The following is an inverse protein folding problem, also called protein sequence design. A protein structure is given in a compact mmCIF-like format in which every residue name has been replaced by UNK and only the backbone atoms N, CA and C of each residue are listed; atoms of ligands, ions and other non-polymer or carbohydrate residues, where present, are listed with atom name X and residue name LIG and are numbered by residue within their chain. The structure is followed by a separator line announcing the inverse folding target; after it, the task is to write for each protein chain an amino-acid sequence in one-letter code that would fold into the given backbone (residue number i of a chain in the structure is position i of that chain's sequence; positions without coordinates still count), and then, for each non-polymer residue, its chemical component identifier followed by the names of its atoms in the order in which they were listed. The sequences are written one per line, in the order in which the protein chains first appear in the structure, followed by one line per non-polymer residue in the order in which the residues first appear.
data_IF_544542904361
#
_entry.id   IF_544542904361
#
_cell.length_a   1.000
_cell.length_b   1.000
_cell.length_c   1.000
_cell.angle_alpha   90.00
_cell.angle_beta   90.00
_cell.angle_gamma   90.00
#
_symmetry.space_group_name_H-M   'P 1'
#
loop_
_entity.id
_entity.type
_entity.pdbx_description
1 polymer ?
#
# COMPACT_ATOMS: atom_id res chain seq x y z
N UNK A 1 -18.36 27.72 13.26
CA UNK A 1 -17.24 27.29 12.71
C UNK A 1 -16.16 28.31 12.93
N UNK A 2 -14.85 28.23 13.52
CA UNK A 2 -13.90 29.31 13.70
C UNK A 2 -13.78 30.31 11.97
N UNK A 3 -13.66 30.75 12.29
CA UNK A 3 -13.33 32.51 10.96
C UNK A 3 -12.60 32.58 11.45
N UNK A 4 -11.32 32.82 10.04
CA UNK A 4 -9.97 33.40 10.48
C UNK A 4 -10.04 35.03 9.65
N UNK A 5 -9.43 35.99 10.47
CA UNK A 5 -9.05 37.13 9.42
C UNK A 5 -8.68 37.19 8.56
N UNK A 6 -8.73 38.27 7.78
CA UNK A 6 -8.30 38.26 6.38
C UNK A 6 -6.76 37.99 6.10
N UNK A 7 -5.83 38.79 6.74
CA UNK A 7 -4.51 38.27 7.05
C UNK A 7 -4.05 37.00 7.07
N UNK A 8 -4.57 36.09 8.07
CA UNK A 8 -4.51 34.79 8.25
C UNK A 8 -4.89 33.58 7.07
N UNK A 9 -6.56 34.16 6.95
CA UNK A 9 -6.79 32.97 5.39
C UNK A 9 -6.05 33.12 4.37
N UNK A 10 -5.48 34.51 4.13
CA UNK A 10 -4.95 34.38 2.57
C UNK A 10 -3.58 34.15 3.64
N UNK A 11 -2.68 33.90 4.21
CA UNK A 11 -1.40 33.52 4.48
C UNK A 11 -1.55 31.96 4.26
N UNK A 12 -2.62 31.25 5.32
CA UNK A 12 -2.58 29.51 5.22
C UNK A 12 -3.19 29.33 3.83
N UNK A 13 -3.85 30.00 2.88
CA UNK A 13 -4.59 29.50 1.47
C UNK A 13 -3.25 30.15 0.76
N UNK A 14 -2.30 30.71 0.61
CA UNK A 14 -1.31 30.49 0.16
C UNK A 14 -0.34 30.00 0.51
N UNK A 15 0.27 29.34 1.54
CA UNK A 15 0.73 27.90 2.01
C UNK A 15 0.04 26.54 1.53
N UNK A 16 -1.16 26.59 1.06
CA UNK A 16 -1.39 25.22 0.65
C UNK A 16 -1.45 25.34 -0.60
N UNK A 17 -1.80 26.56 -1.15
CA UNK A 17 -1.63 26.55 -3.25
C UNK A 17 -0.23 25.95 -3.36
N UNK A 18 0.67 27.24 -2.38
CA UNK A 18 2.05 26.71 -2.55
C UNK A 18 2.42 24.94 -2.63
N UNK A 19 1.93 24.83 -1.82
CA UNK A 19 2.29 23.22 -1.10
C UNK A 19 1.78 22.17 -3.06
N UNK A 20 0.45 21.79 -3.01
CA UNK A 20 0.29 21.43 -4.00
C UNK A 20 0.08 21.71 -5.52
N UNK A 21 0.57 23.29 -6.25
CA UNK A 21 1.22 23.68 -7.27
C UNK A 21 2.16 22.43 -7.87
N UNK A 22 3.29 22.32 -7.05
CA UNK A 22 4.10 20.94 -8.02
C UNK A 22 3.42 19.79 -8.00
N UNK A 23 2.45 19.50 -7.99
CA UNK A 23 1.61 17.82 -8.04
C UNK A 23 0.86 18.09 -9.54
N UNK A 24 1.34 17.73 -10.71
CA UNK A 24 0.68 17.95 -11.67
C UNK A 24 0.54 16.04 -12.00
N UNK A 25 1.21 15.01 -11.26
CA UNK A 25 0.65 13.35 -11.40
C UNK A 25 0.96 13.36 -10.04
N UNK A 26 0.44 12.17 -9.93
CA UNK A 26 0.06 11.30 -8.72
C UNK A 26 1.43 10.53 -8.10
N UNK A 27 2.34 10.39 -9.29
CA UNK A 27 3.80 9.99 -8.67
C UNK A 27 4.80 11.03 -8.30
N UNK A 28 4.39 12.19 -9.06
CA UNK A 28 5.35 13.58 -8.26
C UNK A 28 4.91 13.68 -6.75
N UNK A 29 3.57 13.39 -6.67
CA UNK A 29 2.76 13.29 -4.84
C UNK A 29 3.69 12.32 -4.22
N UNK A 30 3.18 10.58 -4.47
CA UNK A 30 4.21 10.02 -3.98
C UNK A 30 6.08 10.23 -3.82
N UNK A 31 6.54 10.81 -4.72
CA UNK A 31 8.26 10.84 -4.88
C UNK A 31 8.38 11.98 -3.69
N UNK A 32 7.71 13.11 -4.00
CA UNK A 32 7.65 13.81 -2.86
C UNK A 32 7.17 13.34 -1.51
N UNK A 33 6.61 12.62 -0.84
CA UNK A 33 6.25 11.91 0.17
C UNK A 33 7.08 11.02 0.50
N UNK A 34 7.79 9.94 -0.67
CA UNK A 34 9.25 9.28 -0.31
C UNK A 34 10.35 9.86 0.07
N UNK A 35 10.45 11.04 -0.54
CA UNK A 35 12.29 11.68 -0.20
C UNK A 35 11.90 12.46 1.50
N UNK A 36 10.46 13.15 1.26
CA UNK A 36 10.08 13.19 3.13
C UNK A 36 10.85 12.46 3.80
N UNK A 37 10.49 11.06 4.00
CA UNK A 37 10.50 10.06 4.99
C UNK A 37 11.51 9.32 4.60
N UNK A 38 12.43 9.54 3.61
CA UNK A 38 13.99 8.89 3.33
C UNK A 38 14.97 9.82 4.11
N UNK A 39 14.39 11.03 4.00
CA UNK A 39 15.39 11.87 5.09
C UNK A 39 15.64 11.71 6.09
N UNK A 40 13.83 11.25 7.09
CA UNK A 40 14.21 10.82 8.61
C UNK A 40 14.59 9.44 8.94
N UNK A 41 14.79 8.40 7.84
CA UNK A 41 15.41 7.12 8.41
C UNK A 41 16.69 7.08 8.66
N UNK A 42 17.08 6.60 9.99
CA UNK A 42 18.25 6.43 11.22
C UNK A 42 19.28 6.20 9.93
N UNK A 43 20.52 6.44 10.39
CA UNK A 43 21.58 5.88 9.64
C UNK A 43 22.29 4.37 10.52
N UNK A 44 22.97 3.55 9.44
CA UNK A 44 23.07 2.25 10.56
C UNK A 44 24.16 3.00 11.74
N UNK A 45 24.27 2.12 12.77
CA UNK A 45 25.52 2.71 14.08
C UNK A 45 26.74 2.13 12.75
N UNK A 46 28.04 3.25 13.35
CA UNK A 46 29.43 2.44 13.09
C UNK A 46 29.50 1.30 13.79
N UNK A 47 30.04 0.10 12.65
CA UNK A 47 30.76 -1.24 12.90
C UNK A 47 28.84 -2.41 13.03
N UNK A 48 27.72 -1.80 13.03
CA UNK A 48 26.38 -2.46 12.75
C UNK A 48 26.61 -2.83 11.38
N UNK A 49 26.51 -4.19 11.07
CA UNK A 49 26.43 -4.08 9.57
C UNK A 49 25.27 -3.90 8.73
N UNK A 50 24.83 -3.11 7.36
CA UNK A 50 23.47 -2.59 6.65
C UNK A 50 22.67 -3.44 6.76
N UNK A 51 21.49 -3.14 7.32
CA UNK A 51 20.25 -3.71 7.05
C UNK A 51 19.90 -3.93 5.73
N UNK A 52 20.02 -3.85 4.91
CA UNK A 52 20.59 -3.86 3.49
C UNK A 52 21.09 -5.26 3.20
N UNK A 53 21.72 -5.81 4.01
CA UNK A 53 23.27 -7.12 4.28
C UNK A 53 22.21 -8.46 4.19
N UNK A 54 20.53 -7.93 4.88
CA UNK A 54 20.03 -9.11 5.25
C UNK A 54 19.03 -9.00 4.22
N UNK A 55 18.87 -8.86 3.08
CA UNK A 55 18.16 -8.57 1.75
C UNK A 55 18.76 -8.86 0.49
N UNK A 56 18.24 -10.11 0.08
CA UNK A 56 18.84 -11.08 -1.25
C UNK A 56 19.44 -10.52 -2.05
N UNK A 57 20.89 -10.34 -2.43
CA UNK A 57 21.61 -9.74 -3.33
C UNK A 57 22.04 -11.18 -4.18
N UNK A 58 22.08 -12.50 -4.34
CA UNK A 58 22.51 -13.21 -5.01
C UNK A 58 22.09 -13.20 -5.76
N UNK A 59 22.36 -12.70 -6.81
CA UNK A 59 21.43 -12.30 -8.11
C UNK A 59 21.50 -14.15 -9.31
N UNK A 60 23.04 -14.20 -8.96
CA UNK A 60 22.92 -15.76 -10.22
C UNK A 60 22.41 -16.95 -9.90
N UNK A 61 21.74 -17.16 -8.63
CA UNK A 61 21.27 -18.08 -7.97
C UNK A 61 19.92 -18.47 -8.80
N UNK A 62 19.84 -19.44 -9.70
CA UNK A 62 18.83 -20.19 -10.86
C UNK A 62 17.47 -20.24 -9.81
N UNK A 63 16.31 -20.24 -10.21
CA UNK A 63 14.74 -20.23 -9.41
C UNK A 63 14.46 -21.46 -9.21
N UNK A 64 14.95 -22.68 -9.66
CA UNK A 64 14.65 -23.88 -9.54
C UNK A 64 14.94 -24.35 -8.21
N UNK A 65 16.71 -23.69 -7.58
CA UNK A 65 17.25 -23.93 -6.85
C UNK A 65 17.01 -23.06 -5.60
N UNK A 66 16.22 -22.53 -5.81
CA UNK A 66 15.13 -21.38 -4.63
C UNK A 66 14.24 -22.37 -3.90
N UNK A 67 14.27 -21.88 -2.56
CA UNK A 67 13.21 -22.36 -1.22
C UNK A 67 13.13 -21.04 -0.46
N UNK A 68 12.11 -21.22 0.41
CA UNK A 68 10.71 -19.89 0.85
C UNK A 68 10.58 -20.74 2.52
N UNK A 69 10.84 -19.69 3.08
CA UNK A 69 10.20 -19.52 4.11
C UNK A 69 9.77 -18.02 4.77
N UNK A 70 8.47 -18.24 5.10
CA UNK A 70 7.66 -17.42 5.70
C UNK A 70 7.84 -17.18 7.08
N UNK A 71 7.99 -15.98 7.52
CA UNK A 71 8.46 -16.10 9.01
C UNK A 71 8.28 -14.17 9.66
N UNK A 72 7.91 -14.18 10.66
CA UNK A 72 8.19 -12.56 11.49
C UNK A 72 9.40 -12.60 11.95
N UNK A 73 9.78 -11.47 12.01
CA UNK A 73 11.12 -10.39 12.32
C UNK A 73 10.26 -9.41 13.22
N UNK A 74 11.81 -9.06 13.95
CA UNK A 74 11.18 -7.68 15.00
C UNK A 74 10.36 -6.20 13.81
N UNK A 75 9.49 -5.82 14.41
CA UNK A 75 9.03 -4.76 14.05
C UNK A 75 9.95 -3.71 13.36
N UNK A 76 10.47 -3.27 14.14
CA UNK A 76 11.13 -2.41 13.63
C UNK A 76 12.45 -2.73 12.52
N UNK A 77 12.66 -3.73 12.75
CA UNK A 77 13.86 -4.14 11.38
C UNK A 77 12.66 -4.25 9.97
N UNK A 78 11.12 -4.51 10.32
CA UNK A 78 10.37 -5.02 9.22
C UNK A 78 10.16 -3.26 8.60
N UNK A 79 9.74 -2.65 9.55
CA UNK A 79 9.04 -1.37 9.44
C UNK A 79 10.38 -0.29 8.20
N UNK A 80 11.12 -0.67 8.92
CA UNK A 80 12.63 0.51 8.30
C UNK A 80 13.19 -0.28 7.10
N UNK A 81 13.18 -1.68 6.84
CA UNK A 81 13.41 -2.48 5.56
C UNK A 81 12.76 -2.08 4.51
N UNK A 82 11.11 -2.13 4.82
CA UNK A 82 9.67 -2.13 3.70
C UNK A 82 9.69 -0.49 3.82
N UNK A 83 10.24 0.21 4.15
CA UNK A 83 10.65 2.02 4.23
C UNK A 83 11.68 1.97 3.13
N UNK A 84 12.36 1.36 3.29
CA UNK A 84 13.80 1.62 2.06
C UNK A 84 13.50 0.76 0.88
N UNK A 85 12.34 -0.59 0.93
CA UNK A 85 12.35 -1.13 -0.17
C UNK A 85 11.39 -0.44 -0.83
N UNK A 86 9.93 -0.26 -0.52
CA UNK A 86 8.56 0.22 -0.95
C UNK A 86 8.75 1.49 -1.48
N UNK A 87 8.23 1.39 -3.13
CA UNK A 87 8.13 3.15 -3.45
C UNK A 87 7.01 4.06 -2.94
N UNK A 88 5.97 3.50 -2.49
CA UNK A 88 5.10 4.01 -1.73
C UNK A 88 5.43 4.15 0.47
N UNK A 89 4.79 5.00 0.55
CA UNK A 89 5.44 5.25 2.04
C UNK A 89 4.53 4.26 2.96
N UNK A 90 4.87 2.91 3.59
CA UNK A 90 3.88 2.28 4.28
C UNK A 90 3.44 2.89 5.30
N UNK A 91 2.65 3.32 5.19
CA UNK A 91 1.40 3.80 7.28
C UNK A 91 0.63 2.90 7.75
N UNK A 92 1.09 3.40 8.98
CA UNK A 92 0.38 2.22 10.11
C UNK A 92 -0.99 2.35 9.69
N UNK A 93 -1.28 1.67 10.13
CA UNK A 93 -3.58 1.11 9.63
C UNK A 93 -4.33 0.60 11.20
N UNK A 94 -5.09 1.35 11.61
CA UNK A 94 -6.07 0.90 12.57
C UNK A 94 -6.18 -0.75 12.19
N UNK A 95 -7.15 -1.44 13.26
CA UNK A 95 -7.15 -3.05 12.90
C UNK A 95 -6.32 -4.40 12.33
N UNK A 96 -6.65 -5.18 12.28
CA UNK A 96 -5.85 -6.09 12.06
C UNK A 96 -4.47 -5.87 11.25
N UNK A 97 -3.10 -6.17 11.60
CA UNK A 97 -2.08 -6.20 10.99
C UNK A 97 -1.35 -7.55 11.36
N UNK A 98 -0.98 -8.34 10.32
CA UNK A 98 0.07 -9.55 10.23
C UNK A 98 1.27 -9.27 9.26
N UNK A 99 2.75 -8.95 9.52
CA UNK A 99 3.52 -8.03 9.15
C UNK A 99 5.14 -9.52 9.16
N UNK A 100 5.33 -10.25 7.67
CA UNK A 100 5.29 -11.19 7.76
C UNK A 100 6.97 -11.01 6.31
N UNK A 101 7.94 -11.47 6.41
CA UNK A 101 8.89 -12.03 5.47
C UNK A 101 9.03 -13.14 4.92
N UNK A 102 9.57 -12.83 3.71
CA UNK A 102 10.12 -13.96 2.98
C UNK A 102 11.08 -14.14 2.64
N UNK A 103 11.80 -15.34 3.34
CA UNK A 103 13.41 -15.51 3.55
C UNK A 103 13.42 -16.93 1.96
N UNK A 104 14.53 -16.23 1.04
CA UNK A 104 15.19 -17.42 0.61
C UNK A 104 16.37 -18.35 1.74
N UNK A 105 15.93 -19.90 1.28
CA UNK A 105 16.52 -20.88 2.72
C UNK A 105 18.32 -20.93 2.24
N UNK A 106 18.60 -20.42 1.07
CA UNK A 106 20.24 -21.11 0.40
C UNK A 106 21.15 -20.22 0.91
N UNK A 107 20.65 -18.72 1.09
CA UNK A 107 21.62 -17.32 1.09
C UNK A 107 21.00 -17.09 2.51
N UNK A 108 19.72 -17.56 3.56
CA UNK A 108 18.72 -16.86 4.04
C UNK A 108 18.71 -15.64 4.43
N UNK A 109 18.50 -14.68 3.00
CA UNK A 109 18.32 -13.37 2.59
C UNK A 109 16.68 -13.42 2.87
N UNK A 110 16.40 -12.32 2.74
CA UNK A 110 14.90 -11.42 2.39
C UNK A 110 14.52 -11.30 1.00
N UNK A 111 14.06 -12.17 0.59
CA UNK A 111 13.19 -11.72 -0.90
C UNK A 111 12.16 -10.75 -1.19
N UNK A 112 11.71 -10.48 0.24
CA UNK A 112 10.65 -9.50 0.21
C UNK A 112 9.53 -9.84 1.23
N UNK A 113 8.65 -8.59 2.00
CA UNK A 113 7.85 -8.00 2.85
C UNK A 113 6.20 -8.06 2.30
N UNK A 114 5.58 -8.37 3.52
CA UNK A 114 3.71 -8.83 2.93
C UNK A 114 3.61 -8.27 4.32
N UNK A 115 2.83 -7.43 4.27
CA UNK A 115 1.76 -6.87 5.15
C UNK A 115 0.00 -7.08 4.74
N UNK A 116 -0.74 -7.60 5.92
CA UNK A 116 -1.39 -7.96 6.09
C UNK A 116 -2.52 -6.84 7.06
N UNK A 117 -3.79 -6.22 6.48
CA UNK A 117 -4.50 -5.30 7.77
C UNK A 117 -6.07 -5.92 6.91
N UNK A 118 -6.66 -5.10 7.80
CA UNK A 118 -8.42 -4.88 7.51
C UNK A 118 -8.67 -4.17 6.27
N UNK A 119 -9.78 -4.58 5.90
CA UNK A 119 -9.95 -4.27 4.52
C UNK A 119 -10.37 -2.61 4.28
N UNK A 120 -10.27 -1.85 3.06
CA UNK A 120 -11.26 -1.01 3.16
C UNK A 120 -12.35 -0.89 3.58
N UNK A 121 -13.59 0.21 4.45
CA UNK A 121 -14.76 0.08 4.71
C UNK A 121 -15.03 0.14 3.57
N UNK A 122 -14.68 0.73 2.45
CA UNK A 122 -15.72 1.05 0.88
C UNK A 122 -14.91 0.53 -0.45
N UNK A 123 -15.11 -0.33 -1.10
CA UNK A 123 -14.51 -0.50 -2.60
C UNK A 123 -15.36 -0.93 -3.29
N UNK A 124 -16.03 0.18 -4.64
CA UNK A 124 -16.60 -0.40 -5.56
C UNK A 124 -15.99 -1.33 -6.41
N UNK A 125 -15.32 -2.10 -6.76
CA UNK A 125 -15.07 -3.55 -7.08
C UNK A 125 -15.79 -4.80 -6.79
N UNK A 126 -15.24 -4.25 -4.75
CA UNK A 126 -15.71 -5.36 -4.34
C UNK A 126 -16.99 -5.31 -3.99
N UNK A 127 -18.17 -4.37 -3.91
CA UNK A 127 -19.33 -4.24 -3.92
C UNK A 127 -20.12 -4.70 -4.90
N UNK A 128 -19.37 -4.28 -6.15
CA UNK A 128 -20.09 -5.00 -7.39
C UNK A 128 -19.92 -6.56 -7.38
N UNK A 129 -18.83 -7.17 -6.83
CA UNK A 129 -19.09 -8.35 -7.08
C UNK A 129 -19.85 -9.21 -5.88
N UNK A 130 -19.95 -8.72 -4.80
CA UNK A 130 -21.02 -8.67 -3.95
C UNK A 130 -22.46 -8.43 -3.97
N UNK A 131 -22.90 -7.71 -4.91
CA UNK A 131 -23.78 -6.92 -4.99
C UNK A 131 -24.72 -5.91 -4.70
N UNK A 132 -23.49 -5.37 -3.67
CA UNK A 132 -23.86 -4.07 -2.54
C UNK A 132 -22.70 -4.23 -1.65
N UNK A 133 -22.87 -3.38 -0.73
CA UNK A 133 -21.96 -2.91 0.34
C UNK A 133 -22.67 -4.37 1.12
N UNK A 134 -21.68 -5.00 1.76
CA UNK A 134 -21.95 -6.14 2.78
C UNK A 134 -22.09 -6.09 4.04
N UNK A 135 -22.59 -6.63 4.47
CA UNK A 135 -22.55 -6.26 6.08
C UNK A 135 -21.23 -6.22 6.90
N UNK A 136 -20.88 -5.50 7.09
CA UNK A 136 -19.02 -4.71 7.63
C UNK A 136 -18.56 -6.08 8.76
N UNK A 137 -19.37 -6.44 10.13
CA UNK A 137 -19.22 -7.27 10.96
C UNK A 137 -18.96 -8.74 10.63
N UNK A 138 -19.71 -9.69 9.36
CA UNK A 138 -19.32 -10.59 8.72
C UNK A 138 -18.16 -10.25 7.56
N UNK A 139 -18.41 -9.41 7.10
CA UNK A 139 -17.34 -8.85 6.21
C UNK A 139 -15.71 -8.83 6.57
N UNK A 140 -15.71 -8.22 7.78
CA UNK A 140 -14.60 -7.92 8.24
C UNK A 140 -13.75 -9.20 9.30
N UNK A 141 -14.85 -10.30 9.41
CA UNK A 141 -14.09 -11.57 10.46
C UNK A 141 -13.99 -12.26 9.04
N UNK A 142 -14.39 -12.24 7.98
CA UNK A 142 -13.75 -13.15 6.94
C UNK A 142 -13.25 -12.93 5.94
N UNK A 143 -12.85 -11.36 5.79
CA UNK A 143 -11.41 -10.83 5.03
C UNK A 143 -10.39 -10.09 5.23
N UNK A 144 -10.04 -10.23 4.88
CA UNK A 144 -8.27 -9.50 5.18
C UNK A 144 -7.90 -9.02 3.28
N UNK A 145 -6.86 -7.90 4.07
CA UNK A 145 -5.93 -7.01 2.70
C UNK A 145 -4.65 -7.31 2.80
N UNK A 146 -4.15 -7.02 1.19
CA UNK A 146 -2.51 -7.05 1.38
C UNK A 146 -2.42 -5.62 1.04
N UNK A 147 -1.90 -4.71 2.29
CA UNK A 147 -1.01 -3.47 1.94
C UNK A 147 -0.28 -3.41 1.26
N UNK A 148 0.82 -4.40 1.71
CA UNK A 148 2.38 -4.36 1.31
C UNK A 148 2.70 -5.28 0.81
N UNK A 149 3.05 -5.43 -0.15
CA UNK A 149 3.46 -6.96 -1.41
C UNK A 149 4.78 -6.50 -2.56
N UNK A 150 5.72 -6.34 -0.97
CA UNK A 150 6.29 -5.49 -1.50
C UNK A 150 7.86 -6.56 -1.61
N UNK A 151 8.71 -6.34 -3.15
CA UNK A 151 9.50 -7.89 -3.15
C UNK A 151 10.79 -6.98 -3.06
N UNK A 152 11.67 -7.54 -2.54
CA UNK A 152 12.90 -6.59 -2.68
C UNK A 152 13.87 -6.50 -4.22
N UNK A 153 14.37 -5.55 -4.46
CA UNK A 153 14.65 -5.14 -5.81
C UNK A 153 15.94 -5.11 -6.07
N UNK A 154 16.58 -5.94 -7.06
CA UNK A 154 15.97 -5.90 -8.15
C UNK A 154 15.38 -7.76 -7.96
N UNK A 155 15.12 -8.22 -6.88
CA UNK A 155 14.36 -10.03 -7.08
C UNK A 155 12.84 -9.31 -7.75
N UNK A 156 12.33 -8.42 -7.46
CA UNK A 156 11.09 -8.86 -8.02
C UNK A 156 11.09 -8.04 -9.26
N UNK A 157 12.13 -7.68 -10.05
CA UNK A 157 12.12 -7.86 -11.30
C UNK A 157 12.63 -8.84 -12.07
N UNK A 158 13.82 -9.55 -11.78
CA UNK A 158 14.59 -10.15 -11.81
C UNK A 158 13.72 -12.19 -11.77
N UNK A 159 12.81 -11.71 -10.80
CA UNK A 159 12.16 -13.28 -10.34
C UNK A 159 10.66 -13.55 -10.31
N UNK A 160 10.28 -12.30 -10.98
CA UNK A 160 9.10 -12.06 -10.99
C UNK A 160 8.25 -12.17 -9.20
N UNK A 161 9.15 -11.50 -8.56
CA UNK A 161 9.05 -11.71 -6.69
C UNK A 161 7.68 -11.30 -6.66
N UNK A 162 7.31 -10.10 -6.96
CA UNK A 162 5.80 -9.40 -6.61
C UNK A 162 4.92 -10.86 -7.22
N UNK A 163 5.31 -11.29 -7.67
CA UNK A 163 4.08 -12.65 -8.01
C UNK A 163 4.01 -13.74 -6.83
N UNK A 164 5.23 -13.84 -6.68
CA UNK A 164 5.34 -14.82 -5.69
C UNK A 164 4.91 -14.70 -4.42
N UNK A 165 5.14 -13.35 -3.80
CA UNK A 165 4.58 -12.51 -2.39
C UNK A 165 3.16 -12.61 -2.43
N UNK A 166 2.12 -12.09 -3.95
CA UNK A 166 0.96 -12.24 -3.56
C UNK A 166 0.17 -13.67 -3.73
N UNK A 167 0.56 -14.71 -4.41
CA UNK A 167 0.84 -15.94 -4.00
C UNK A 167 0.83 -16.66 -3.14
N UNK A 168 1.81 -16.40 -2.44
CA UNK A 168 1.98 -16.59 -0.86
C UNK A 168 0.73 -16.04 0.22
N UNK A 169 0.47 -14.69 -0.48
CA UNK A 169 -0.65 -13.76 0.28
C UNK A 169 -2.25 -14.76 0.13
N UNK A 170 -2.02 -15.71 -0.63
CA UNK A 170 -3.20 -16.54 -1.27
C UNK A 170 -3.00 -17.75 -0.85
N UNK A 171 -2.23 -18.18 -0.36
CA UNK A 171 -1.85 -19.23 -0.02
C UNK A 171 -2.40 -19.85 1.29
N UNK A 172 -2.88 -21.38 1.67
CA UNK A 172 -3.44 -21.70 2.58
C UNK A 172 -2.38 -21.37 4.28
N UNK A 173 -1.15 -21.56 3.86
CA UNK A 173 -0.35 -21.12 4.74
C UNK A 173 -0.48 -19.91 5.21
N UNK A 174 -0.50 -18.52 4.10
CA UNK A 174 -0.74 -17.31 5.21
C UNK A 174 -2.11 -17.03 5.64
N UNK A 175 -3.14 -17.81 5.26
CA UNK A 175 -4.71 -18.18 5.46
C UNK A 175 -4.51 -18.78 6.96
N UNK A 176 -3.75 -19.36 7.30
CA UNK A 176 -3.53 -20.28 8.57
C UNK A 176 -3.06 -19.76 9.43
N UNK A 177 -2.31 -18.87 9.22
CA UNK A 177 -1.41 -17.49 10.03
C UNK A 177 -2.63 -16.56 10.66
N UNK A 178 -3.23 -16.01 9.92
CA UNK A 178 -4.23 -15.28 10.01
C UNK A 178 -5.42 -15.92 10.85
N UNK A 179 -5.57 -16.98 10.66
CA UNK A 179 -6.76 -17.34 11.16
C UNK A 179 -6.19 -17.89 13.10
N UNK A 180 -5.35 -18.80 12.89
CA UNK A 180 -4.74 -18.56 13.87
C UNK A 180 -4.62 -17.36 14.80
N UNK A 181 -4.14 -16.07 14.00
CA UNK A 181 -3.63 -14.53 14.79
C UNK A 181 -5.15 -14.61 15.27
N UNK A 182 -5.89 -14.34 14.67
CA UNK A 182 -7.79 -13.51 14.73
C UNK A 182 -8.76 -14.58 15.68
N UNK A 183 -8.51 -16.23 15.56
CA UNK A 183 -9.35 -16.73 16.11
C UNK A 183 -10.59 -17.06 15.38
N UNK A 184 -10.10 -16.95 13.66
CA UNK A 184 -11.42 -16.59 12.31
C UNK A 184 -11.09 -17.74 11.64
N UNK A 185 -12.13 -17.62 10.57
CA UNK A 185 -11.92 -18.83 9.35
C UNK A 185 -11.54 -17.33 7.90
N UNK A 186 -10.63 -16.89 7.56
CA UNK A 186 -10.36 -15.81 6.80
C UNK A 186 -11.12 -16.91 5.53
N UNK A 187 -11.78 -16.53 4.23
CA UNK A 187 -11.90 -16.81 2.94
C UNK A 187 -11.87 -15.56 2.08
N UNK A 188 -11.66 -14.35 1.77
CA UNK A 188 -11.69 -13.42 1.14
C UNK A 188 -10.12 -12.82 1.31
N UNK A 189 -9.15 -12.75 0.31
CA UNK A 189 -8.10 -12.34 0.14
C UNK A 189 -8.14 -10.89 -1.13
N UNK A 190 -8.05 -9.77 -0.71
CA UNK A 190 -8.60 -8.49 -1.59
C UNK A 190 -6.89 -7.93 -1.32
N UNK A 191 -6.61 -7.20 -3.11
CA UNK A 191 -5.21 -6.53 -2.39
C UNK A 191 -5.58 -5.34 -3.95
N UNK A 192 -4.85 -3.90 -3.92
CA UNK A 192 -4.81 -3.12 -5.33
C UNK A 192 -3.29 -2.88 -6.07
N UNK A 193 -3.54 -2.77 -7.04
CA UNK A 193 -1.83 -2.12 -7.54
C UNK A 193 -1.77 -0.88 -7.50
N UNK A 194 -0.31 -0.45 -7.54
CA UNK A 194 -0.41 1.01 -6.80
C UNK A 194 -0.53 2.09 -8.24
N UNK A 195 -0.18 1.85 -9.46
CA UNK A 195 -0.47 2.49 -10.22
C UNK A 195 -1.35 2.18 -11.46
N UNK A 196 -2.37 1.38 -11.17
CA UNK A 196 -3.30 0.86 -11.68
C UNK A 196 -3.49 1.39 -13.40
N UNK A 197 -4.35 2.80 -13.95
CA UNK A 197 -4.56 2.75 -14.85
C UNK A 197 -3.99 3.60 -15.95
N UNK A 198 -2.51 3.79 -14.78
CA UNK A 198 -0.91 4.37 -15.76
C UNK A 198 -0.57 4.03 -16.46
N UNK A 199 -0.13 2.36 -16.12
CA UNK A 199 0.59 1.36 -16.78
C UNK A 199 -0.34 0.11 -17.53
N UNK A 200 -1.30 0.64 -17.20
CA UNK A 200 -2.81 -0.72 -18.12
C UNK A 200 -2.77 -2.12 -17.76
N UNK A 201 -1.39 -2.59 -16.70
CA UNK A 201 -1.17 -3.73 -16.28
C UNK A 201 -0.44 -3.79 -15.12
N UNK A 202 -0.18 -4.58 -14.28
CA UNK A 202 -0.26 -4.76 -12.83
C UNK A 202 0.94 -5.98 -12.60
N UNK A 203 1.71 -6.20 -11.71
CA UNK A 203 2.67 -7.46 -11.55
C UNK A 203 1.67 -8.59 -11.10
N UNK A 204 0.32 -8.43 -10.77
CA UNK A 204 -0.45 -8.98 -10.51
C UNK A 204 -1.36 -9.70 -11.59
N UNK A 205 -1.01 -9.51 -12.68
CA UNK A 205 -1.64 -9.96 -14.24
C UNK A 205 -1.15 -11.21 -14.65
N UNK A 206 -2.20 -12.03 -14.62
CA UNK A 206 -2.57 -13.54 -14.85
C UNK A 206 -1.43 -14.68 -14.08
N UNK A 207 -2.19 -14.30 -12.82
CA UNK A 207 -2.56 -15.27 -11.46
C UNK A 207 -3.25 -16.08 -11.30
N UNK A 208 -4.26 -16.70 -12.35
CA UNK A 208 -5.18 -17.59 -12.13
C UNK A 208 -4.47 -18.44 -11.74
N UNK A 209 -4.95 -19.54 -11.03
CA UNK A 209 -6.32 -19.46 -10.27
C UNK A 209 -6.20 -18.56 -8.76
N UNK A 210 -4.94 -17.55 -8.69
CA UNK A 210 -4.80 -17.21 -7.32
C UNK A 210 -5.32 -16.43 -6.75
N UNK A 211 -5.42 -15.26 -7.87
CA UNK A 211 -5.23 -13.62 -8.06
C UNK A 211 -6.13 -13.29 -8.98
N UNK A 212 -7.46 -12.66 -9.29
CA UNK A 212 -8.07 -12.39 -10.29
C UNK A 212 -8.65 -10.84 -9.82
N UNK A 213 -8.17 -9.91 -11.00
CA UNK A 213 -8.73 -8.62 -11.08
C UNK A 213 -10.47 -8.54 -11.32
N UNK A 214 -10.65 -7.46 -10.74
CA UNK A 214 -12.56 -7.40 -10.25
C UNK A 214 -12.76 -6.27 -10.69
N UNK A 215 -11.93 -4.95 -10.94
CA UNK A 215 -12.39 -3.55 -11.40
C UNK A 215 -11.27 -2.71 -11.00
N UNK A 216 -11.77 -1.58 -11.07
CA UNK A 216 -10.33 -0.20 -10.89
C UNK A 216 -11.50 0.13 -9.88
N UNK A 217 -10.68 0.72 -9.02
CA UNK A 217 -11.09 1.67 -7.77
C UNK A 217 -11.30 3.27 -7.80
N UNK A 218 -11.98 3.91 -7.42
CA UNK A 218 -12.77 4.84 -7.52
C UNK A 218 -11.87 5.59 -6.52
N UNK A 219 -11.62 6.86 -6.63
CA UNK A 219 -11.03 7.80 -5.68
C UNK A 219 -11.06 9.35 -5.79
N UNK A 220 -11.74 10.19 -5.09
CA UNK A 220 -11.99 11.94 -5.56
C UNK A 220 -11.43 12.02 -4.37
N UNK A 221 -10.33 12.02 -3.46
CA UNK A 221 -9.85 12.72 -2.54
C UNK A 221 -8.53 13.85 -3.06
N UNK A 222 -8.89 14.69 -2.10
CA UNK A 222 -7.33 15.84 -1.95
C UNK A 222 -6.56 15.25 -1.16
N UNK A 223 -5.18 15.41 -2.01
CA UNK A 223 -4.09 14.60 -1.40
C UNK A 223 -3.73 14.91 0.07
N UNK A 224 -3.47 14.21 0.24
CA UNK A 224 -3.12 14.73 1.51
C UNK A 224 -1.75 15.67 2.02
N UNK A 225 -1.95 16.21 2.96
CA UNK A 225 -0.72 16.98 2.98
C UNK A 225 1.06 16.72 3.73
N UNK A 226 1.89 17.12 3.03
CA UNK A 226 3.40 16.35 4.35
C UNK A 226 3.42 16.51 5.69
N UNK A 227 4.01 15.37 5.83
CA UNK A 227 4.42 15.37 7.45
C UNK A 227 4.79 16.76 8.17
N UNK A 228 5.57 17.11 7.37
CA UNK A 228 6.31 18.81 7.99
C UNK A 228 5.02 20.01 7.97
N UNK A 229 4.23 20.06 6.33
CA UNK A 229 3.16 21.19 6.80
C UNK A 229 1.73 20.64 7.39
N UNK A 230 1.80 19.43 7.55
CA UNK A 230 0.46 18.73 7.80
C UNK A 230 0.92 18.95 9.71
N UNK A 231 1.77 18.81 10.14
CA UNK A 231 2.44 19.20 11.73
C UNK A 231 2.12 20.32 11.87
N UNK A 232 2.69 21.79 11.09
CA UNK A 232 2.76 22.61 11.12
C UNK A 232 1.01 23.48 11.31
N UNK A 233 0.70 23.18 10.28
CA UNK A 233 -1.01 23.77 10.10
C UNK A 233 -1.79 23.40 11.23
N UNK A 234 -1.74 21.52 11.57
CA UNK A 234 -2.27 21.28 12.54
C UNK A 234 -2.11 22.12 13.35
N UNK A 235 -0.74 22.56 14.26
CA UNK A 235 -0.82 23.42 15.59
C UNK A 235 -1.25 24.42 15.28
N UNK A 236 -1.63 25.42 13.90
CA UNK A 236 -1.20 26.59 14.17
C UNK A 236 -3.15 26.87 13.89
N UNK A 237 -3.95 25.53 13.28
CA UNK A 237 -5.39 25.46 14.20
C UNK A 237 -5.85 25.21 15.10
N UNK A 238 -4.91 24.34 15.44
CA UNK A 238 -5.13 23.81 17.00
C UNK A 238 -5.27 25.41 18.21
N UNK A 239 -3.84 26.30 18.27
CA UNK A 239 -4.06 27.23 18.48
C UNK A 239 -4.94 28.45 18.60
N UNK A 240 -5.27 28.54 17.39
CA UNK A 240 -6.41 29.37 17.44
C UNK A 240 -7.37 28.61 17.81
N UNK A 241 -8.33 27.30 17.73
CA UNK A 241 -9.00 26.85 17.95
C UNK A 241 -8.86 26.44 19.90
N UNK A 242 -8.13 27.42 20.29
CA UNK A 242 -8.23 27.67 22.04
C UNK A 242 -7.52 26.25 22.35
N UNK A 243 -6.61 25.44 21.72
CA UNK A 243 -5.73 24.52 22.03
C UNK A 243 -6.73 22.89 21.59
N UNK A 244 -7.75 22.83 20.97
CA UNK A 244 -8.35 22.00 20.60
C UNK A 244 -8.49 21.37 19.18
N UNK A 245 -8.43 20.14 18.96
CA UNK A 245 -8.29 19.74 17.34
C UNK A 245 -9.88 19.99 16.63
N UNK A 246 -9.12 20.48 15.08
CA UNK A 246 -11.03 20.40 14.72
C UNK A 246 -11.50 19.46 14.76
N UNK A 247 -11.70 18.08 14.93
CA UNK A 247 -12.24 16.97 15.13
C UNK A 247 -12.19 16.12 16.32
N UNK A 248 -13.19 15.12 16.35
CA UNK A 248 -13.09 14.32 17.99
C UNK A 248 -11.94 13.52 17.87
N UNK A 249 -11.67 13.36 19.17
CA UNK A 249 -10.69 12.16 19.48
C UNK A 249 -10.94 11.13 19.06
N UNK A 250 -12.19 10.50 18.47
CA UNK A 250 -12.30 9.29 18.18
C UNK A 250 -12.24 9.06 16.55
N UNK A 251 -12.09 10.15 15.99
CA UNK A 251 -12.54 10.04 14.31
C UNK A 251 -11.11 8.67 13.93
N UNK A 252 -12.08 8.61 12.80
CA UNK A 252 -11.58 7.58 12.17
C UNK A 252 -10.93 8.01 10.78
N UNK A 253 -9.59 8.40 10.40
CA UNK A 253 -8.85 9.02 9.00
C UNK A 253 -8.54 10.24 9.48
N UNK A 254 -8.31 10.49 10.67
CA UNK A 254 -8.18 12.07 11.56
C UNK A 254 -6.88 12.78 10.46
N UNK A 255 -6.18 12.23 9.63
CA UNK A 255 -5.37 13.26 8.66
C UNK A 255 -6.32 13.56 7.76
N UNK A 256 -7.01 13.06 6.94
CA UNK A 256 -7.53 13.27 6.22
C UNK A 256 -8.96 14.43 6.49
N UNK A 257 -9.45 14.23 7.85
CA UNK A 257 -10.50 14.20 8.57
C UNK A 257 -9.81 16.17 8.74
N UNK A 258 -9.09 16.35 9.19
CA UNK A 258 -8.56 17.34 9.92
C UNK A 258 -8.52 18.54 8.64
N UNK A 259 -7.54 17.64 7.64
CA UNK A 259 -7.50 18.44 6.43
C UNK A 259 -8.66 19.29 5.62
N UNK A 260 -9.71 18.32 5.82
CA UNK A 260 -10.98 18.72 4.68
C UNK A 260 -11.28 19.74 5.99
N UNK A 261 -11.32 19.84 7.46
CA UNK A 261 -11.85 21.21 8.14
C UNK A 261 -11.36 21.77 7.87
N UNK A 262 -9.44 22.09 7.94
CA UNK A 262 -8.97 23.26 7.64
C UNK A 262 -9.33 23.35 6.21
N UNK A 263 -9.34 23.01 5.16
CA UNK A 263 -10.04 23.48 3.79
C UNK A 263 -11.10 24.15 4.21
N UNK A 264 -11.91 23.63 4.61
CA UNK A 264 -13.31 24.21 4.85
C UNK A 264 -13.12 25.52 5.26
N UNK A 265 -12.80 25.73 6.67
CA UNK A 265 -12.47 26.79 7.18
C UNK A 265 -11.80 27.97 6.76
N UNK A 266 -10.38 27.85 5.60
CA UNK A 266 -9.74 28.72 4.47
C UNK A 266 -11.13 29.43 3.50
N UNK A 267 -11.43 28.23 3.24
CA UNK A 267 -12.37 28.40 2.00
C UNK A 267 -13.81 29.17 2.51
N UNK A 268 -14.38 29.10 3.81
CA UNK A 268 -15.33 30.25 4.17
C UNK A 268 -14.92 31.34 4.69
N UNK A 269 -13.60 31.45 5.16
CA UNK A 269 -12.78 32.91 5.77
C UNK A 269 -13.01 33.68 4.74
N UNK A 270 -11.54 33.17 3.48
CA UNK A 270 -11.46 33.80 2.28
C UNK A 270 -12.79 34.57 1.38
N UNK A 271 -13.86 33.00 1.54
CA UNK A 271 -15.21 33.88 0.91
C UNK A 271 -15.74 35.09 2.09
N UNK A 272 -15.47 35.57 2.55
CA UNK A 272 -16.14 36.64 3.65
C UNK A 272 -14.57 37.55 3.49
N UNK A 273 -13.82 38.00 2.76
CA UNK A 273 -12.72 38.31 3.00
C UNK A 273 -11.93 39.55 1.64
N UNK A 274 -11.99 38.00 0.53
CA UNK A 274 -11.95 38.17 -0.80
C UNK A 274 -11.82 36.95 -1.57
N UNK A 275 -12.40 37.60 -2.17
CA UNK A 275 -13.15 36.79 -3.18
C UNK A 275 -12.60 36.36 -4.31
N UNK A 276 -11.48 37.01 -4.63
CA UNK A 276 -10.01 36.43 -5.79
C UNK A 276 -9.62 35.31 -5.19
N UNK A 277 -8.69 35.60 -3.78
CA UNK A 277 -7.96 34.43 -3.22
C UNK A 277 -8.99 33.55 -2.83
N UNK A 278 -10.27 33.85 -2.64
CA UNK A 278 -11.29 32.35 -2.27
C UNK A 278 -11.24 31.56 -3.83
N UNK A 279 -11.42 32.28 -4.92
CA UNK A 279 -11.52 31.51 -6.39
C UNK A 279 -10.20 30.73 -6.42
N UNK A 280 -9.12 31.42 -6.22
CA UNK A 280 -7.88 30.78 -6.64
C UNK A 280 -7.34 29.75 -5.78
N UNK A 281 -7.90 29.90 -4.40
CA UNK A 281 -7.79 28.42 -3.40
C UNK A 281 -8.64 27.66 -4.04
N UNK A 282 -9.73 27.64 -4.21
CA UNK A 282 -10.65 26.61 -4.79
C UNK A 282 -10.46 26.03 -6.08
N UNK A 283 -10.32 26.98 -6.87
CA UNK A 283 -9.27 26.29 -7.98
C UNK A 283 -8.19 24.99 -7.72
N UNK A 284 -7.07 25.75 -6.45
CA UNK A 284 -6.03 25.29 -6.67
C UNK A 284 -6.40 23.50 -6.03
N UNK A 285 -7.62 23.79 -4.94
CA UNK A 285 -8.03 22.64 -4.47
C UNK A 285 -8.54 21.67 -5.13
N UNK A 286 -9.07 22.14 -6.19
CA UNK A 286 -9.85 21.15 -7.18
C UNK A 286 -8.78 20.47 -7.79
N UNK A 287 -7.85 21.21 -8.29
CA UNK A 287 -6.62 20.49 -9.21
C UNK A 287 -5.99 19.85 -8.78
N UNK A 288 -5.50 19.80 -7.43
CA UNK A 288 -5.18 18.80 -6.66
C UNK A 288 -6.21 17.63 -6.13
N UNK A 289 -7.44 17.85 -5.75
CA UNK A 289 -8.51 16.69 -5.96
C UNK A 289 -8.50 15.88 -7.64
N UNK A 290 -8.03 16.46 -8.53
CA UNK A 290 -7.97 15.83 -10.05
C UNK A 290 -6.80 14.94 -10.28
N UNK A 291 -5.86 15.24 -9.31
CA UNK A 291 -4.52 14.32 -8.92
C UNK A 291 -5.12 13.21 -8.60
N UNK A 292 -5.68 12.09 -8.96
CA UNK A 292 -5.95 10.69 -8.49
C UNK A 292 -5.64 9.48 -9.99
N UNK A 293 -5.36 8.41 -9.10
CA UNK A 293 -5.25 7.24 -9.90
C UNK A 293 -6.05 6.55 -9.90
N UNK A 294 -6.95 5.73 -10.95
CA UNK A 294 -7.61 4.11 -10.39
C UNK A 294 -6.64 2.76 -10.15
N UNK A 295 -6.74 2.25 -9.06
CA UNK A 295 -6.10 1.06 -8.88
C UNK A 295 -7.29 0.09 -9.83
N UNK A 296 -6.14 -0.86 -10.20
CA UNK A 296 -6.76 -2.15 -10.15
C UNK A 296 -6.73 -3.05 -9.15
N UNK A 297 -7.85 -3.49 -8.75
CA UNK A 297 -8.42 -4.25 -7.75
C UNK A 297 -8.78 -5.76 -7.90
N UNK A 298 -8.44 -6.21 -6.53
CA UNK A 298 -7.99 -7.97 -7.31
C UNK A 298 -8.41 -8.58 -6.00
N UNK A 299 -8.94 -10.19 -6.09
CA UNK A 299 -9.00 -10.99 -4.98
C UNK A 299 -9.17 -12.12 -5.22
N UNK A 300 -8.62 -13.05 -4.07
CA UNK A 300 -8.58 -14.47 -4.15
C UNK A 300 -9.49 -14.83 -2.96
N UNK A 301 -10.29 -15.91 -3.30
CA UNK A 301 -11.38 -17.21 -2.69
C UNK A 301 -10.29 -18.32 -1.57
N UNK A 302 -8.94 -17.87 -1.71
CA UNK A 302 -8.50 -19.11 -0.86
C UNK A 302 -8.71 -20.42 -1.78
N UNK A 303 -9.04 -20.71 -2.90
CA UNK A 303 -9.92 -22.01 -3.47
C UNK A 303 -11.62 -22.74 -2.87
N UNK A 304 -12.00 -21.41 -2.08
CA UNK A 304 -13.46 -21.73 -1.57
C UNK A 304 -14.16 -21.64 -2.92
N UNK A 305 -15.63 -22.23 -2.76
CA UNK A 305 -16.42 -22.38 -4.37
C UNK A 305 -17.48 -21.28 -3.93
N UNK A 306 -17.48 -21.18 -2.80
CA UNK A 306 -19.01 -20.11 -2.47
C UNK A 306 -18.72 -19.16 -1.40
N UNK A 307 -17.38 -18.67 -1.20
CA UNK A 307 -16.96 -17.69 -0.31
C UNK A 307 -17.61 -16.21 -0.42
N UNK A 308 -18.21 -16.11 -1.68
CA UNK A 308 -19.66 -15.07 -1.63
C UNK A 308 -20.52 -14.84 -1.00
N UNK A 309 -21.32 -16.49 -0.77
CA UNK A 309 -22.32 -16.52 0.02
C UNK A 309 -21.80 -16.41 1.82
N UNK A 310 -21.28 -16.93 2.19
CA UNK A 310 -20.39 -16.41 3.39
C UNK A 310 -20.65 -15.23 4.07
N UNK A 311 -20.00 -14.39 2.66
CA UNK A 311 -19.29 -13.28 2.96
C UNK A 311 -20.65 -11.80 3.00
N UNK A 312 -22.01 -13.05 2.40
CA UNK A 312 -23.11 -11.93 2.18
C UNK A 312 -24.38 -12.83 3.06
N UNK A 313 -23.63 -13.89 4.69
CA UNK A 313 -24.41 -14.14 5.49
C UNK A 313 -25.48 -15.56 5.33
N UNK A 314 -25.48 -15.90 4.03
CA UNK A 314 -26.45 -16.73 3.27
C UNK A 314 -26.25 -18.30 4.11
N UNK A 315 -24.29 -18.20 4.47
CA UNK A 315 -24.27 -19.89 5.12
C UNK A 315 -23.05 -19.50 6.09
N UNK A 316 -22.92 -20.00 7.10
CA UNK A 316 -21.47 -20.06 7.66
C UNK A 316 -20.67 -20.94 7.53
N UNK A 317 -20.51 -22.07 6.69
CA UNK A 317 -19.93 -23.45 6.21
C UNK A 317 -19.34 -22.54 5.02
N UNK A 318 -17.33 -22.90 4.84
CA UNK A 318 -17.08 -23.16 3.29
C UNK A 318 -17.15 -24.37 3.03
N UNK A 319 -17.39 -24.09 1.17
CA UNK A 319 -17.15 -25.02 0.38
C UNK A 319 -15.66 -25.09 -0.35
N UNK A 320 -15.25 -26.35 -0.14
CA UNK A 320 -14.00 -26.26 -1.25
C UNK A 320 -14.60 -26.59 -2.64
N UNK A 321 -13.66 -25.56 -3.76
CA UNK A 321 -13.31 -25.60 -4.79
C UNK A 321 -12.59 -27.27 -5.34
N UNK A 322 -12.52 -27.46 -6.60
CA UNK A 322 -11.99 -28.76 -6.95
C UNK A 322 -10.51 -28.19 -7.06
N UNK A 323 -10.01 -27.30 -7.45
CA UNK A 323 -8.53 -26.66 -7.17
C UNK A 323 -8.12 -26.02 -5.84
N UNK A 324 -8.85 -26.34 -4.84
CA UNK A 324 -8.44 -25.96 -3.40
C UNK A 324 -6.98 -26.23 -3.06
N UNK A 325 -6.70 -27.68 -3.49
CA UNK A 325 -5.24 -27.89 -3.35
C UNK A 325 -3.90 -26.96 -4.09
N UNK A 326 -4.62 -26.18 -5.01
CA UNK A 326 -3.53 -25.54 -5.89
C UNK A 326 -3.08 -24.51 -4.74
N UNK A 327 -3.80 -24.27 -3.28
CA UNK A 327 -3.77 -23.07 -2.98
C UNK A 327 -2.64 -23.56 -1.82
N UNK A 328 -1.79 -24.66 -1.87
CA UNK A 328 -0.92 -25.09 -0.46
C UNK A 328 0.25 -24.33 -1.23
N UNK A 329 1.48 -24.28 0.27
CA UNK A 329 2.17 -23.46 -0.19
C UNK A 329 3.39 -23.99 -1.07
N UNK A 330 3.55 -25.37 -1.32
CA UNK A 330 4.08 -25.95 -2.36
C UNK A 330 3.58 -25.84 -3.78
N UNK A 331 2.58 -25.84 -4.03
CA UNK A 331 1.85 -26.04 -4.83
C UNK A 331 1.87 -24.34 -5.46
N UNK A 332 1.93 -23.27 -4.61
CA UNK A 332 2.21 -21.89 -5.12
C UNK A 332 3.60 -21.58 -5.40
N UNK A 333 4.75 -21.86 -4.70
CA UNK A 333 5.93 -22.45 -4.87
C UNK A 333 6.22 -22.59 -6.51
N UNK A 334 5.30 -24.25 -6.74
CA UNK A 334 5.89 -25.09 -7.85
C UNK A 334 5.74 -23.53 -9.04
N UNK A 335 4.22 -23.40 -9.04
CA UNK A 335 3.79 -22.48 -10.13
C UNK A 335 4.73 -21.40 -9.76
N UNK A 336 5.17 -20.98 -9.37
CA UNK A 336 6.14 -19.58 -9.24
C UNK A 336 7.61 -19.74 -9.98
N UNK A 337 7.90 -20.98 -9.85
CA UNK A 337 9.24 -21.27 -10.00
C UNK A 337 9.14 -22.00 -11.79
N UNK A 338 8.04 -22.20 -12.31
CA UNK A 338 7.70 -22.70 -13.42
C UNK A 338 7.76 -20.99 -14.37
N UNK A 339 7.21 -19.95 -13.84
CA UNK A 339 7.36 -18.99 -14.31
C UNK A 339 8.52 -18.38 -14.13
N UNK A 340 9.08 -18.27 -13.28
CA UNK A 340 10.00 -17.48 -12.48
C UNK A 340 11.62 -17.71 -13.64
N UNK A 341 11.68 -19.38 -13.45
CA UNK A 341 12.62 -19.96 -14.56
C UNK A 341 12.48 -19.02 -16.22
N UNK A 342 11.51 -19.26 -16.91
CA UNK A 342 11.46 -18.66 -17.82
C UNK A 342 11.69 -17.02 -17.94
N UNK A 343 11.13 -16.18 -16.54
CA UNK A 343 11.62 -15.00 -17.05
C UNK A 343 13.09 -14.72 -16.89
N UNK A 344 13.63 -15.40 -15.68
CA UNK A 344 15.26 -15.35 -15.50
C UNK A 344 16.15 -15.48 -16.88
N UNK A 345 15.84 -16.93 -17.26
CA UNK A 345 16.59 -17.04 -18.82
C UNK A 345 16.45 -16.34 -19.74
N UNK A 346 15.06 -15.51 -19.81
CA UNK A 346 14.72 -14.47 -20.83
C UNK A 346 15.71 -12.89 -20.52
N UNK A 347 15.69 -13.00 -18.78
CA UNK A 347 16.44 -11.81 -18.37
C UNK A 347 18.47 -12.24 -18.73
N UNK A 348 18.57 -12.98 -18.91
CA UNK A 348 20.15 -13.48 -19.08
C UNK A 348 19.90 -13.56 -20.36
N UNK A 349 19.46 -14.67 -21.26
CA UNK A 349 19.01 -14.54 -22.78
C UNK A 349 19.49 -12.74 -23.34
N UNK A 350 18.73 -11.75 -23.22
CA UNK A 350 18.49 -10.70 -23.66
C UNK A 350 19.47 -9.71 -22.62
N UNK A 351 20.53 -10.13 -21.57
CA UNK A 351 21.28 -9.21 -20.89
C UNK A 351 21.17 -8.08 -20.20
N UNK A 352 19.88 -8.64 -19.52
CA UNK A 352 18.73 -7.88 -18.87
C UNK A 352 19.05 -7.99 -17.34
N UNK A 353 19.47 -8.78 -16.64
CA UNK A 353 19.50 -9.48 -15.23
C UNK A 353 20.30 -7.96 -14.60
N UNK A 354 19.72 -7.20 -13.87
CA UNK A 354 20.01 -6.41 -13.14
C UNK A 354 20.68 -7.05 -11.60
N UNK A 355 21.76 -6.39 -11.34
CA UNK A 355 22.81 -7.03 -10.24
C UNK A 355 22.99 -6.41 -9.00
N UNK A 356 22.44 -4.97 -9.52
CA UNK A 356 22.44 -4.20 -7.94
C UNK A 356 21.13 -3.48 -6.96
N UNK A 357 21.51 -4.00 -5.71
CA UNK A 357 20.15 -3.76 -4.79
C UNK A 357 19.60 -2.42 -4.80
N UNK A 358 18.07 -2.34 -5.16
CA UNK A 358 17.97 -0.92 -5.29
C UNK A 358 16.61 -0.75 -4.17
N UNK A 359 17.42 0.24 -3.19
CA UNK A 359 17.20 0.82 -1.61
C UNK A 359 16.73 2.21 -2.03
N UNK A 360 16.09 2.65 -1.40
CA UNK A 360 15.75 4.00 -1.26
C UNK A 360 16.80 4.31 -0.26
N UNK A 361 17.66 5.35 -0.67
CA UNK A 361 18.76 5.85 0.38
C UNK A 361 18.77 7.58 -0.04
N UNK A 362 19.54 8.09 0.65
CA UNK A 362 20.16 9.65 0.37
C UNK A 362 20.83 9.49 -1.09
N UNK A 363 21.39 8.43 -1.26
CA UNK A 363 22.65 8.24 -2.46
C UNK A 363 21.75 7.53 -3.97
N UNK A 364 20.43 6.92 -3.57
CA UNK A 364 19.69 6.54 -4.55
C UNK A 364 18.54 6.77 -4.99
N UNK A 365 17.72 7.66 -3.95
CA UNK A 365 16.56 8.40 -4.24
C UNK A 365 16.43 8.90 -5.40
N UNK A 366 17.22 9.41 -6.26
CA UNK A 366 17.23 10.15 -7.27
C UNK A 366 17.45 9.59 -8.86
N UNK A 367 18.17 8.14 -8.46
CA UNK A 367 18.05 7.14 -9.37
C UNK A 367 17.25 5.92 -9.28
N UNK A 368 15.86 5.84 -8.30
CA UNK A 368 15.05 4.48 -8.55
C UNK A 368 13.78 5.16 -9.07
N UNK A 369 13.01 4.07 -9.67
CA UNK A 369 12.24 4.62 -10.61
C UNK A 369 10.88 4.23 -9.66
N UNK A 370 9.68 5.36 -9.01
CA UNK A 370 8.79 4.94 -8.39
C UNK A 370 7.91 4.37 -8.93
N UNK A 371 7.19 4.21 -10.41
CA UNK A 371 6.34 3.36 -11.11
C UNK A 371 7.47 1.97 -11.50
N UNK A 372 7.61 1.22 -10.76
CA UNK A 372 8.78 -0.47 -11.60
C UNK A 372 7.71 -1.18 -12.16
#
# INVERSE_FOLDING_TARGET
MMTLDKKDSINVAMKMIEYFKDFHRIDDYFRSRKIERVKDIPLPLPGMGSIEDEMFQDYNMHPAEMDFQICQIPLVSFDTMLEKTASFSPDENPGKTLKLVVKETNTNTIVGFIRFGSPLINSKPRNDYLGGVPDLDIFNKRAIMGFNIVPVQPFGFNYLGGKLLAAICCSHASREMLNKKYDTEFCLFETTSLYGNIKGASMYDGMKPFLRYKGDTESKFLLTLGEEIYKELKGWFTDRNKGEELIHKGASSRKLKMQTKMVSIVKSSLKEHDTKAYDMFVKAMDDATGVTTQKRFYMSEYGYSNAKDVLLGKTDKLELAENFERFELENVIKWWKKYSTKRYDKMIKEKRLRTELEVWNKDTMNKIDIIR
#
